data_IF_749427920638
#
_entry.id   IF_749427920638
#
_cell.length_a   1.000
_cell.length_b   1.000
_cell.length_c   1.000
_cell.angle_alpha   90.00
_cell.angle_beta   90.00
_cell.angle_gamma   90.00
#
_symmetry.space_group_name_H-M   'P 1'
#
loop_
_entity.id
_entity.type
_entity.pdbx_description
1 polymer ?
#
# COMPACT_ATOMS: atom_id res chain seq x y z
N UNK A 1 53.29 -11.00 -23.53
CA UNK A 1 52.93 -9.45 -23.34
C UNK A 1 51.52 -9.67 -22.65
N UNK A 2 51.51 -9.36 -21.82
CA UNK A 2 50.27 -8.66 -20.64
C UNK A 2 48.75 -8.58 -21.14
N UNK A 3 47.97 -9.54 -20.36
CA UNK A 3 46.70 -9.53 -20.24
C UNK A 3 45.93 -7.75 -20.42
N UNK A 4 44.83 -7.72 -20.95
CA UNK A 4 43.38 -6.57 -20.99
C UNK A 4 42.73 -6.55 -21.58
N UNK A 5 41.93 -8.16 -21.51
CA UNK A 5 40.51 -8.18 -21.84
C UNK A 5 39.88 -7.31 -20.10
N UNK A 6 39.70 -6.15 -20.53
CA UNK A 6 38.80 -5.56 -19.69
C UNK A 6 37.43 -5.82 -19.79
N UNK A 7 37.16 -6.45 -20.10
CA UNK A 7 35.54 -7.15 -20.32
C UNK A 7 35.24 -6.01 -18.65
N UNK A 8 34.57 -4.88 -19.11
CA UNK A 8 34.00 -4.23 -17.46
C UNK A 8 32.48 -5.52 -17.41
N UNK A 9 33.40 -6.46 -16.30
CA UNK A 9 32.46 -7.04 -15.60
C UNK A 9 31.85 -6.12 -15.16
N UNK A 10 30.68 -5.68 -15.13
CA UNK A 10 29.50 -4.81 -14.12
C UNK A 10 29.13 -6.08 -12.94
N UNK A 11 29.77 -5.58 -11.97
CA UNK A 11 29.94 -6.27 -11.03
C UNK A 11 29.15 -6.06 -10.14
N UNK A 12 27.96 -6.78 -10.69
CA UNK A 12 26.89 -6.23 -10.59
C UNK A 12 26.29 -6.71 -8.87
N UNK A 13 26.55 -5.72 -8.30
CA UNK A 13 26.24 -6.00 -7.12
C UNK A 13 24.78 -6.38 -7.17
N UNK A 14 24.66 -7.40 -6.63
CA UNK A 14 22.49 -7.23 -6.92
C UNK A 14 22.23 -7.69 -6.09
N UNK A 15 22.41 -7.02 -4.84
CA UNK A 15 21.91 -6.06 -4.21
C UNK A 15 20.95 -4.52 -4.52
N UNK A 16 21.92 -3.84 -5.20
CA UNK A 16 21.66 -2.95 -5.73
C UNK A 16 20.53 -2.88 -6.89
N UNK A 17 20.66 -4.09 -7.60
CA UNK A 17 19.65 -4.39 -8.61
C UNK A 17 18.61 -4.75 -8.27
N UNK A 18 18.33 -5.56 -6.85
CA UNK A 18 17.16 -5.77 -6.30
C UNK A 18 16.90 -4.64 -5.48
N UNK A 19 17.49 -3.75 -4.76
CA UNK A 19 17.23 -2.53 -3.85
C UNK A 19 16.28 -1.18 -5.10
N UNK A 20 17.04 -0.96 -6.26
CA UNK A 20 16.36 -0.19 -7.60
C UNK A 20 15.23 -0.83 -8.21
N UNK A 21 14.60 -2.08 -8.27
CA UNK A 21 14.11 -3.00 -8.45
C UNK A 21 13.02 -2.76 -7.51
N UNK A 22 12.89 -2.84 -6.58
CA UNK A 22 11.80 -2.87 -4.94
C UNK A 22 11.87 -1.23 -4.51
N UNK A 23 12.62 -0.24 -4.86
CA UNK A 23 12.78 0.82 -4.48
C UNK A 23 11.18 1.95 -3.92
N UNK A 24 10.77 1.74 -5.00
CA UNK A 24 8.74 1.75 -4.27
C UNK A 24 8.32 1.04 -3.75
N UNK A 25 8.81 -0.09 -3.38
CA UNK A 25 7.55 -1.29 -3.10
C UNK A 25 8.41 -2.17 -1.76
N UNK A 26 9.27 -1.76 -1.42
CA UNK A 26 10.14 -1.85 0.22
C UNK A 26 10.88 -0.84 0.66
N UNK A 27 10.85 -0.81 1.80
CA UNK A 27 11.53 -0.25 3.11
C UNK A 27 13.56 -0.28 2.70
N UNK A 28 13.71 0.41 1.80
CA UNK A 28 15.59 0.54 1.75
C UNK A 28 16.27 -0.04 3.00
N UNK A 29 15.73 0.92 3.92
CA UNK A 29 16.62 0.43 5.75
C UNK A 29 16.18 -1.27 6.11
N UNK A 30 14.93 -1.77 5.78
CA UNK A 30 14.47 -2.95 6.21
C UNK A 30 15.26 -3.96 5.09
N UNK A 31 15.63 -3.71 3.81
CA UNK A 31 15.90 -4.61 2.72
C UNK A 31 17.07 -4.53 3.61
N UNK A 32 18.08 -3.57 4.01
CA UNK A 32 19.70 -3.67 4.17
C UNK A 32 20.74 -5.03 4.75
N UNK A 33 19.96 -4.95 5.72
CA UNK A 33 20.09 -6.50 6.44
C UNK A 33 20.30 -8.06 5.76
N UNK A 34 19.60 -8.19 4.49
CA UNK A 34 19.69 -9.20 3.44
C UNK A 34 20.35 -9.19 2.28
N UNK A 35 21.33 -7.70 2.64
CA UNK A 35 22.53 -7.63 1.74
C UNK A 35 23.56 -8.63 1.07
N UNK A 36 23.97 -9.93 1.97
CA UNK A 36 24.80 -10.52 2.02
C UNK A 36 24.18 -11.78 1.21
N UNK A 37 22.98 -12.08 1.83
CA UNK A 37 21.72 -12.99 1.40
C UNK A 37 21.46 -12.75 -0.34
N UNK A 38 21.56 -12.21 -0.47
CA UNK A 38 20.90 -11.47 -1.89
C UNK A 38 22.35 -11.42 -2.64
N UNK A 39 23.33 -11.29 -2.26
CA UNK A 39 25.13 -11.35 -3.08
C UNK A 39 25.23 -12.54 -3.03
N UNK A 40 24.90 -13.54 -2.58
CA UNK A 40 25.10 -14.81 -2.71
C UNK A 40 24.45 -16.03 -3.67
N UNK A 41 23.12 -15.35 -4.17
CA UNK A 41 22.28 -15.91 -4.90
C UNK A 41 23.11 -15.94 -6.39
N UNK A 42 22.70 -17.41 -7.41
CA UNK A 42 22.84 -17.25 -8.25
C UNK A 42 22.07 -16.16 -9.55
N UNK A 43 22.60 -15.89 -10.69
CA UNK A 43 21.97 -15.44 -11.53
C UNK A 43 20.52 -15.64 -11.80
N UNK A 44 20.51 -16.85 -11.98
CA UNK A 44 19.37 -17.72 -11.96
C UNK A 44 17.90 -17.85 -10.67
N UNK A 45 18.74 -17.33 -9.28
CA UNK A 45 17.64 -16.93 -8.19
C UNK A 45 17.29 -15.87 -8.49
N UNK A 46 18.38 -14.75 -9.00
CA UNK A 46 17.79 -13.21 -8.83
C UNK A 46 16.84 -13.34 -9.85
N UNK A 47 17.15 -13.54 -11.02
CA UNK A 47 15.86 -13.49 -12.10
C UNK A 47 15.04 -13.93 -11.82
N UNK A 48 14.79 -15.27 -10.74
CA UNK A 48 13.29 -15.69 -10.35
C UNK A 48 13.10 -15.01 -8.99
N UNK A 49 13.54 -14.05 -8.39
CA UNK A 49 13.60 -13.17 -7.16
C UNK A 49 13.09 -11.76 -8.22
N UNK A 50 13.25 -11.40 -9.25
CA UNK A 50 12.85 -10.33 -9.86
C UNK A 50 11.68 -10.50 -10.78
N UNK A 51 10.97 -11.97 -10.78
CA UNK A 51 9.93 -12.28 -11.31
C UNK A 51 8.44 -12.32 -10.37
N UNK A 52 9.40 -12.08 -8.74
CA UNK A 52 8.20 -11.92 -7.66
C UNK A 52 6.92 -10.85 -8.28
N UNK A 53 6.18 -11.22 -7.68
CA UNK A 53 5.10 -10.01 -7.78
C UNK A 53 4.68 -9.33 -6.59
N UNK A 54 5.71 -8.39 -5.92
CA UNK A 54 6.02 -7.59 -5.99
C UNK A 54 4.46 -6.54 -5.87
N UNK A 55 3.83 -6.09 -4.14
CA UNK A 55 2.98 -4.99 -4.86
C UNK A 55 3.30 -3.77 -5.02
N UNK A 56 2.73 -2.52 -5.88
CA UNK A 56 3.16 -1.16 -5.39
C UNK A 56 2.69 -0.12 -4.34
N UNK A 57 2.81 0.36 -3.24
CA UNK A 57 1.77 1.11 -2.38
C UNK A 57 1.27 2.29 -3.31
N UNK A 58 2.15 3.03 -4.13
CA UNK A 58 1.24 4.01 -5.06
C UNK A 58 0.15 3.41 -5.56
N UNK A 59 0.23 2.03 -5.96
CA UNK A 59 -0.61 1.30 -7.14
C UNK A 59 -2.15 1.29 -5.78
N UNK A 60 -2.00 0.84 -4.22
CA UNK A 60 -2.91 0.85 -3.69
C UNK A 60 -3.51 2.25 -3.54
N UNK A 61 -2.60 3.16 -2.96
CA UNK A 61 -2.93 4.52 -3.04
C UNK A 61 -3.88 5.26 -4.16
N UNK A 62 -3.82 5.04 -5.19
CA UNK A 62 -4.76 4.90 -6.39
C UNK A 62 -5.95 4.62 -6.39
N UNK A 63 -5.98 2.94 -5.65
CA UNK A 63 -7.34 2.23 -5.91
C UNK A 63 -8.13 2.90 -4.49
N UNK A 64 -7.54 3.47 -3.80
CA UNK A 64 -7.72 3.99 -2.17
C UNK A 64 -8.49 5.18 -3.05
N UNK A 65 -7.69 6.51 -3.32
CA UNK A 65 -8.22 7.81 -3.52
C UNK A 65 -9.13 7.58 -4.44
N UNK A 66 -8.80 7.21 -5.85
CA UNK A 66 -10.17 7.36 -7.12
C UNK A 66 -11.57 7.07 -6.84
N UNK A 67 -11.73 5.55 -5.86
CA UNK A 67 -12.56 5.72 -5.63
C UNK A 67 -13.15 6.31 -3.99
N UNK A 68 -12.58 6.86 -3.07
CA UNK A 68 -13.20 7.33 -1.97
C UNK A 68 -13.54 8.74 -2.41
N UNK A 69 -12.87 9.28 -3.50
CA UNK A 69 -13.81 10.74 -4.44
C UNK A 69 -14.97 10.58 -4.95
N UNK A 70 -14.86 9.25 -5.80
CA UNK A 70 -16.20 9.43 -6.59
C UNK A 70 -17.19 8.86 -5.68
N UNK A 71 -17.00 8.17 -4.68
CA UNK A 71 -18.46 7.55 -3.81
C UNK A 71 -18.24 7.74 -2.54
N UNK A 72 -17.45 9.40 -1.92
CA UNK A 72 -17.97 9.67 -0.28
C UNK A 72 -17.17 9.59 0.49
N UNK A 73 -15.91 8.98 0.52
CA UNK A 73 -15.07 8.63 1.35
C UNK A 73 -15.07 6.90 0.93
N UNK A 74 -15.69 5.75 0.17
CA UNK A 74 -15.51 4.51 0.18
C UNK A 74 -14.32 4.02 -0.64
N UNK A 75 -13.17 3.94 -0.14
CA UNK A 75 -11.83 3.60 -0.52
C UNK A 75 -11.54 1.98 -0.86
N UNK A 76 -11.11 1.18 -1.59
CA UNK A 76 -10.74 0.56 -2.18
C UNK A 76 -9.14 0.15 -2.53
N UNK A 77 -8.53 0.64 -1.31
CA UNK A 77 -7.27 0.12 -0.92
C UNK A 77 -6.89 -1.42 -0.39
N UNK A 78 -7.59 -1.48 0.41
CA UNK A 78 -7.46 -2.86 1.07
C UNK A 78 -7.95 -4.13 0.25
N UNK A 79 -8.42 -4.08 -0.28
CA UNK A 79 -9.02 -4.85 -1.54
C UNK A 79 -7.60 -5.05 -2.50
N UNK A 80 -7.14 -3.92 -2.62
CA UNK A 80 -5.54 -3.88 -3.20
C UNK A 80 -4.58 -5.03 -2.86
N UNK A 81 -4.51 -4.41 -1.13
CA UNK A 81 -3.53 -5.27 -0.38
C UNK A 81 -3.73 -6.40 -0.52
N UNK A 82 -5.19 -6.82 -0.27
CA UNK A 82 -5.36 -8.15 -0.28
C UNK A 82 -6.01 -8.93 1.47
N UNK A 83 -6.18 -7.63 1.71
CA UNK A 83 -6.55 -7.83 3.68
C UNK A 83 -8.38 -7.71 3.27
N UNK A 84 -9.09 -8.94 2.52
CA UNK A 84 -10.16 -8.72 2.04
C UNK A 84 -10.97 -8.75 3.66
N UNK A 85 -11.03 -8.85 5.04
CA UNK A 85 -11.97 -8.96 5.51
C UNK A 85 -12.21 -7.48 6.27
N UNK A 86 -10.89 -6.85 6.23
CA UNK A 86 -11.36 -5.39 6.71
C UNK A 86 -11.42 -4.74 5.77
N UNK A 87 -11.62 -5.12 3.98
CA UNK A 87 -11.72 -4.39 2.83
C UNK A 87 -13.39 -4.95 3.23
N UNK A 88 -13.95 -5.50 3.41
CA UNK A 88 -15.78 -5.86 3.79
C UNK A 88 -16.37 -4.98 5.08
N UNK A 89 -15.49 -5.46 5.72
CA UNK A 89 -15.95 -4.12 7.36
C UNK A 89 -16.03 -2.91 6.62
N UNK A 90 -14.92 -2.09 6.51
CA UNK A 90 -15.62 -1.34 5.25
C UNK A 90 -16.53 -0.77 4.84
N UNK A 91 -16.74 -1.70 3.66
CA UNK A 91 -17.69 -1.28 2.70
C UNK A 91 -18.88 -1.93 3.54
N UNK A 92 -18.56 -2.02 4.40
CA UNK A 92 -20.60 -2.41 5.41
C UNK A 92 -20.79 -1.07 5.96
N UNK A 93 -19.45 -0.44 6.58
CA UNK A 93 -19.92 1.21 7.43
C UNK A 93 -19.94 2.20 6.51
N UNK A 94 -19.69 1.95 5.09
CA UNK A 94 -19.79 3.15 4.58
C UNK A 94 -21.32 2.83 3.83
N UNK A 95 -21.89 1.58 3.58
CA UNK A 95 -23.29 1.13 3.37
C UNK A 95 -24.24 1.32 4.03
N UNK A 96 -23.79 1.34 5.51
CA UNK A 96 -24.92 1.58 6.82
C UNK A 96 -24.44 3.39 6.80
N UNK A 97 -23.47 4.50 6.79
CA UNK A 97 -23.03 5.29 7.42
C UNK A 97 -23.40 6.38 6.70
N UNK A 98 -23.19 6.18 4.84
CA UNK A 98 -23.22 7.32 3.99
C UNK A 98 -24.90 7.47 3.85
N UNK A 99 -25.56 6.51 3.36
CA UNK A 99 -26.91 6.50 2.99
C UNK A 99 -27.94 8.02 4.16
N UNK A 100 -27.41 7.25 5.41
CA UNK A 100 -27.65 7.57 6.75
C UNK A 100 -27.55 9.47 6.67
N UNK A 101 -26.17 9.55 6.36
CA UNK A 101 -25.16 10.90 6.15
C UNK A 101 -25.89 12.14 5.29
N UNK A 102 -26.62 11.27 3.91
CA UNK A 102 -26.65 11.48 2.87
C UNK A 102 -27.87 12.47 3.45
N UNK A 103 -29.32 11.55 3.69
CA UNK A 103 -30.26 11.86 4.12
C UNK A 103 -30.53 12.87 5.21
N UNK A 104 -29.66 12.57 6.20
CA UNK A 104 -29.77 13.66 7.20
C UNK A 104 -28.89 15.46 6.74
N UNK A 105 -28.05 15.06 5.49
CA UNK A 105 -27.83 16.19 5.13
C UNK A 105 -28.57 16.97 3.96
N UNK A 106 -29.49 16.18 3.16
CA UNK A 106 -30.20 16.70 2.19
C UNK A 106 -31.63 17.32 2.80
N UNK A 107 -32.24 16.38 3.90
CA UNK A 107 -33.14 16.65 4.33
C UNK A 107 -32.94 17.94 5.44
N UNK A 108 -31.52 17.92 5.91
CA UNK A 108 -31.26 18.52 6.96
C UNK A 108 -31.07 20.72 6.55
N UNK A 109 -30.55 20.63 5.25
CA UNK A 109 -30.55 21.86 4.51
C UNK A 109 -31.50 22.65 4.09
N UNK A 110 -33.19 21.59 4.12
CA UNK A 110 -34.46 22.22 3.60
C UNK A 110 -35.32 22.34 5.39
N UNK A 111 -34.93 21.68 6.09
CA UNK A 111 -35.47 21.78 7.71
C UNK A 111 -34.84 22.73 8.43
N UNK A 112 -35.29 23.39 9.34
CA UNK A 112 -34.06 24.33 10.30
C UNK A 112 -33.97 23.79 11.16
N UNK A 113 -32.14 22.62 10.84
CA UNK A 113 -31.58 21.61 12.06
C UNK A 113 -31.04 22.55 13.19
N UNK A 114 -31.36 22.08 14.33
CA UNK A 114 -30.44 22.44 15.75
C UNK A 114 -29.57 22.58 15.15
N UNK A 115 -28.76 23.79 15.58
CA UNK A 115 -27.66 23.64 15.50
C UNK A 115 -26.36 22.09 16.32
N UNK A 116 -27.03 21.58 17.12
CA UNK A 116 -26.75 20.20 17.44
C UNK A 116 -26.68 19.21 16.63
N UNK A 117 -27.63 19.29 15.61
CA UNK A 117 -27.42 17.88 14.76
C UNK A 117 -26.21 18.12 13.83
N UNK A 118 -26.03 19.33 13.20
CA UNK A 118 -24.99 19.91 12.29
C UNK A 118 -23.62 19.88 12.89
N UNK A 119 -23.89 20.25 14.07
CA UNK A 119 -22.03 19.93 15.06
C UNK A 119 -22.15 17.90 15.15
N UNK A 120 -22.96 17.10 15.15
CA UNK A 120 -22.93 15.81 15.06
C UNK A 120 -22.11 15.47 14.38
N UNK A 121 -22.89 15.87 12.80
CA UNK A 121 -22.77 15.47 11.50
C UNK A 121 -21.83 15.82 10.86
N UNK A 122 -21.05 17.37 11.15
CA UNK A 122 -19.47 17.43 10.97
C UNK A 122 -18.49 16.45 11.93
N UNK A 123 -18.47 16.12 13.38
CA UNK A 123 -17.92 15.26 14.35
C UNK A 123 -17.88 14.01 13.35
N UNK A 124 -18.75 13.55 13.02
CA UNK A 124 -19.31 12.09 12.10
C UNK A 124 -18.17 11.97 10.43
N UNK A 125 -18.58 13.08 9.83
CA UNK A 125 -17.89 13.52 8.29
C UNK A 125 -15.88 13.17 9.13
N UNK A 126 -15.57 14.40 9.72
CA UNK A 126 -14.37 14.44 10.31
C UNK A 126 -13.83 12.90 10.85
N UNK A 127 -14.50 12.10 11.77
CA UNK A 127 -14.04 10.60 12.10
C UNK A 127 -13.95 9.89 11.15
N UNK A 128 -14.54 10.10 9.84
CA UNK A 128 -14.85 9.28 9.05
C UNK A 128 -13.54 9.11 8.24
N UNK A 129 -12.94 10.55 7.62
CA UNK A 129 -12.27 11.29 7.31
C UNK A 129 -10.42 10.91 8.04
N UNK A 130 -10.60 11.29 9.06
CA UNK A 130 -9.13 11.22 9.59
C UNK A 130 -9.07 9.41 9.57
N UNK A 131 -9.89 8.59 9.55
CA UNK A 131 -10.04 6.79 9.65
C UNK A 131 -9.95 6.96 8.45
N UNK A 132 -10.06 7.19 7.32
CA UNK A 132 -9.20 6.75 6.43
C UNK A 132 -7.92 7.01 5.62
N UNK A 133 -7.83 8.12 6.06
CA UNK A 133 -6.67 8.75 5.86
C UNK A 133 -5.24 7.66 6.58
N UNK A 134 -5.61 7.89 8.13
CA UNK A 134 -4.89 6.73 8.71
C UNK A 134 -4.91 5.45 8.30
N UNK A 135 -6.04 4.64 7.13
CA UNK A 135 -5.97 3.58 6.60
C UNK A 135 -5.01 3.23 5.63
N UNK A 136 -5.00 4.23 4.72
CA UNK A 136 -3.83 4.70 3.74
C UNK A 136 -2.76 4.31 4.18
N UNK A 137 -2.46 4.97 5.27
CA UNK A 137 -0.97 5.05 5.80
C UNK A 137 -1.09 3.76 6.44
N UNK A 138 -1.78 3.20 7.16
CA UNK A 138 -1.67 1.67 7.28
C UNK A 138 -1.45 0.59 6.06
N UNK A 139 -1.72 0.89 4.91
CA UNK A 139 -1.99 0.07 4.17
C UNK A 139 -0.75 0.41 3.27
N UNK A 140 -0.22 1.54 2.96
CA UNK A 140 1.44 1.83 2.37
C UNK A 140 2.27 0.81 3.03
N UNK A 141 2.76 1.21 4.59
CA UNK A 141 3.37 0.24 5.75
C UNK A 141 3.42 -0.85 5.22
N UNK A 142 1.75 -1.18 5.31
CA UNK A 142 1.46 -2.78 4.99
C UNK A 142 1.99 -3.68 3.84
N UNK A 143 1.97 -2.85 2.48
CA UNK A 143 2.31 -3.50 1.30
C UNK A 143 4.17 -3.95 1.51
N UNK A 144 4.69 -2.55 1.70
CA UNK A 144 6.36 -2.36 2.26
C UNK A 144 6.46 -3.68 3.19
N UNK A 145 5.46 -4.20 4.47
CA UNK A 145 6.38 -5.22 5.13
C UNK A 145 5.83 -6.49 4.54
N UNK A 146 5.07 -6.65 3.89
CA UNK A 146 4.26 -7.69 2.91
C UNK A 146 5.12 -8.34 1.71
N UNK A 147 5.68 -7.39 1.17
CA UNK A 147 6.60 -7.14 -0.08
C UNK A 147 7.73 -7.81 0.56
N UNK A 148 8.57 -7.30 1.68
CA UNK A 148 9.68 -7.30 2.25
C UNK A 148 9.52 -8.79 2.95
N UNK A 149 8.49 -9.40 3.95
CA UNK A 149 8.25 -10.98 3.89
C UNK A 149 8.33 -11.87 2.69
N UNK A 150 7.56 -11.60 1.29
CA UNK A 150 8.05 -12.43 0.73
C UNK A 150 9.29 -12.66 -0.17
N UNK A 151 10.15 -11.21 -0.15
CA UNK A 151 11.42 -11.82 -0.42
C UNK A 151 12.35 -12.57 0.70
N UNK A 152 12.12 -12.19 1.75
CA UNK A 152 12.68 -12.78 2.77
C UNK A 152 12.05 -14.45 2.95
N UNK A 153 10.60 -14.70 2.44
CA UNK A 153 10.66 -16.00 2.41
C UNK A 153 11.29 -16.47 1.31
N UNK A 154 11.55 -15.92 0.40
CA UNK A 154 12.06 -16.23 -0.59
C UNK A 154 14.00 -16.51 -0.97
N UNK A 155 14.27 -15.73 -0.14
CA UNK A 155 15.90 -16.23 0.64
C UNK A 155 16.23 -17.48 1.08
N UNK A 156 14.72 -17.46 2.31
CA UNK A 156 14.80 -18.93 3.14
C UNK A 156 14.82 -19.84 2.38
N UNK A 157 13.64 -19.91 1.53
CA UNK A 157 13.60 -21.66 0.88
C UNK A 157 15.52 -21.68 -0.18
N UNK A 158 16.17 -21.33 -0.07
CA UNK A 158 17.43 -20.83 -1.03
C UNK A 158 18.77 -21.16 -0.39
#
# INVERSE_FOLDING_TARGET
MSQNDNSLEFNTDFFDLVAVFTYDKIDFNLLFPYKFQINALSKEKINRLLLLDFKTPLKAFVWGIVPAFLFFGLSLDRFYKGDKILGVVKFLLWFCSTPLLIVCGFFGLNLEINHDFAGFYMITLSLLFVWNLVDFFLVWQGIKKDNLKKLVNFLEQN
#
